data_IF_918853653903
#
_entry.id   IF_918853653903
#
_cell.length_a   1.000
_cell.length_b   1.000
_cell.length_c   1.000
_cell.angle_alpha   90.00
_cell.angle_beta   90.00
_cell.angle_gamma   90.00
#
_symmetry.space_group_name_H-M   'P 1'
#
loop_
_entity.id
_entity.type
_entity.pdbx_description
1 polymer ?
#
# COMPACT_ATOMS: atom_id res chain seq x y z
N UNK A 1 -7.16 38.03 4.87
CA UNK A 1 -7.47 37.72 3.45
C UNK A 1 -6.34 38.03 2.44
N UNK A 2 -5.18 37.14 1.94
CA UNK A 2 -4.15 37.59 0.49
C UNK A 2 -5.18 37.35 -0.50
N UNK A 3 -5.23 38.70 -1.36
CA UNK A 3 -5.68 38.12 -2.36
C UNK A 3 -4.69 37.34 -3.69
N UNK A 4 -5.82 36.61 -4.17
CA UNK A 4 -4.21 35.89 -5.21
C UNK A 4 -3.97 36.78 -6.24
N UNK A 5 -3.21 36.78 -6.93
CA UNK A 5 -2.41 37.73 -7.72
C UNK A 5 -3.08 37.57 -9.45
N UNK A 6 -3.55 36.55 -9.48
CA UNK A 6 -4.50 35.62 -10.54
C UNK A 6 -5.68 35.47 -10.22
N UNK A 7 -6.69 36.09 -11.50
CA UNK A 7 -8.20 36.04 -10.99
C UNK A 7 -8.27 34.93 -11.46
N UNK A 8 -9.03 33.47 -11.10
CA UNK A 8 -9.45 31.90 -11.47
C UNK A 8 -10.42 32.13 -12.85
N UNK A 9 -10.73 31.81 -13.96
CA UNK A 9 -11.55 32.18 -14.73
C UNK A 9 -12.91 31.78 -14.36
N UNK A 10 -12.93 30.10 -13.28
CA UNK A 10 -14.02 29.94 -12.49
C UNK A 10 -14.15 30.45 -11.34
N UNK A 11 -13.56 31.78 -10.57
CA UNK A 11 -13.70 32.21 -9.90
C UNK A 11 -12.96 31.26 -8.27
N UNK A 12 -12.37 29.79 -8.68
CA UNK A 12 -12.24 29.26 -7.48
C UNK A 12 -10.57 28.99 -7.58
N UNK A 13 -10.23 29.37 -6.31
CA UNK A 13 -8.74 28.97 -6.25
C UNK A 13 -8.32 27.70 -5.63
N UNK A 14 -6.95 27.40 -5.29
CA UNK A 14 -6.98 26.22 -4.41
C UNK A 14 -7.77 26.03 -3.06
N UNK A 15 -7.72 25.35 -2.77
CA UNK A 15 -8.71 24.93 -1.77
C UNK A 15 -8.22 25.52 -0.30
N UNK A 16 -8.40 26.20 0.53
CA UNK A 16 -7.16 27.22 1.57
C UNK A 16 -6.97 26.00 2.11
N UNK A 17 -7.13 24.93 2.40
CA UNK A 17 -7.13 23.56 3.29
C UNK A 17 -5.57 23.17 2.99
N UNK A 18 -5.47 23.62 1.53
CA UNK A 18 -4.31 22.80 0.76
C UNK A 18 -3.01 24.04 0.71
N UNK A 19 -3.27 25.13 1.17
CA UNK A 19 -2.57 26.23 1.05
C UNK A 19 -1.44 25.97 2.53
N UNK A 20 -0.63 25.12 2.68
CA UNK A 20 -0.50 24.60 4.03
C UNK A 20 1.12 23.64 3.57
N UNK A 21 2.15 23.85 4.36
CA UNK A 21 3.50 23.59 4.04
C UNK A 21 3.49 21.70 3.99
N UNK A 22 2.72 21.24 5.26
CA UNK A 22 2.41 19.95 5.24
C UNK A 22 1.55 19.32 3.49
N UNK A 23 1.14 19.95 3.24
CA UNK A 23 0.54 19.92 1.65
C UNK A 23 1.68 19.27 0.35
N UNK A 24 3.20 20.12 0.65
CA UNK A 24 4.30 19.94 -0.10
C UNK A 24 4.86 19.30 0.14
N UNK A 25 4.71 18.54 1.46
CA UNK A 25 6.23 17.63 1.70
C UNK A 25 5.23 16.01 1.88
N UNK A 26 3.83 15.64 2.43
CA UNK A 26 3.08 14.62 2.75
C UNK A 26 2.60 13.83 1.10
N UNK A 27 2.04 14.37 0.33
CA UNK A 27 2.05 13.57 -1.13
C UNK A 27 3.12 12.95 -1.62
N UNK A 28 4.45 13.63 -1.83
CA UNK A 28 4.96 13.20 -2.14
C UNK A 28 5.41 11.78 -1.67
N UNK A 29 5.59 12.46 -0.64
CA UNK A 29 6.12 10.62 0.18
C UNK A 29 5.23 9.86 0.26
N UNK A 30 3.65 10.06 0.94
CA UNK A 30 2.92 9.13 0.84
C UNK A 30 2.65 8.62 -0.76
N UNK A 31 2.43 9.16 -1.66
CA UNK A 31 2.55 9.19 -3.31
C UNK A 31 3.75 7.85 -3.79
N UNK A 32 4.73 8.54 -3.02
CA UNK A 32 6.06 7.55 -3.20
C UNK A 32 6.03 5.95 -2.37
N UNK A 33 5.38 6.22 -1.42
CA UNK A 33 5.77 4.79 -0.65
C UNK A 33 4.13 3.88 -1.20
N UNK A 34 3.04 4.42 -1.61
CA UNK A 34 1.99 3.54 -2.55
C UNK A 34 2.63 2.80 -3.86
N UNK A 35 3.27 3.94 -4.73
CA UNK A 35 3.69 3.11 -5.96
C UNK A 35 4.98 2.35 -5.60
N UNK A 36 5.96 2.08 -4.58
CA UNK A 36 6.99 1.82 -4.14
C UNK A 36 6.37 0.31 -3.92
N UNK A 37 5.43 -0.55 -3.51
CA UNK A 37 4.66 -1.17 -3.23
C UNK A 37 4.74 -1.99 -4.55
N UNK A 38 4.73 -1.76 -5.65
CA UNK A 38 4.79 -1.98 -7.09
C UNK A 38 5.88 -3.21 -7.14
N UNK A 39 6.73 -2.56 -6.42
CA UNK A 39 8.44 -3.37 -6.79
C UNK A 39 8.50 -4.78 -6.26
N UNK A 40 8.00 -5.04 -4.83
CA UNK A 40 8.08 -5.90 -4.17
C UNK A 40 6.54 -7.05 -5.19
N UNK A 41 5.92 -6.45 -5.38
CA UNK A 41 4.94 -7.03 -6.26
C UNK A 41 5.10 -7.70 -7.66
N UNK A 42 6.12 -6.75 -8.50
CA UNK A 42 6.74 -6.97 -9.36
C UNK A 42 7.35 -8.71 -9.09
N UNK A 43 8.68 -8.47 -8.24
CA UNK A 43 9.53 -9.43 -8.02
C UNK A 43 8.72 -10.75 -7.46
N UNK A 44 7.76 -10.68 -6.44
CA UNK A 44 7.02 -11.55 -6.47
C UNK A 44 6.12 -12.51 -7.34
N UNK A 45 5.23 -11.55 -8.03
CA UNK A 45 4.95 -11.77 -9.32
C UNK A 45 5.73 -12.41 -10.83
N UNK A 46 7.06 -12.15 -10.57
CA UNK A 46 8.40 -12.77 -11.26
C UNK A 46 8.46 -14.12 -11.02
N UNK A 47 8.71 -14.38 -9.61
CA UNK A 47 8.61 -15.40 -9.41
C UNK A 47 7.88 -16.43 -9.13
N UNK A 48 6.41 -16.08 -9.38
CA UNK A 48 5.42 -16.85 -9.34
C UNK A 48 5.43 -17.31 -11.20
N UNK A 49 5.90 -16.08 -12.10
CA UNK A 49 5.86 -16.71 -13.18
C UNK A 49 6.81 -17.55 -13.44
N UNK A 50 7.73 -17.62 -13.05
CA UNK A 50 9.22 -18.27 -13.20
C UNK A 50 9.06 -19.59 -12.76
N UNK A 51 8.42 -19.66 -11.20
CA UNK A 51 7.88 -20.74 -11.06
C UNK A 51 9.14 -20.90 -9.60
N UNK A 52 9.87 -19.96 -9.29
CA UNK A 52 11.48 -20.33 -8.75
C UNK A 52 11.01 -19.38 -7.28
N UNK A 53 10.04 -20.32 -6.47
CA UNK A 53 9.52 -19.89 -5.14
C UNK A 53 10.84 -20.20 -3.56
N UNK A 54 12.05 -20.01 -4.03
CA UNK A 54 13.01 -19.87 -3.16
C UNK A 54 13.47 -18.60 -2.18
N UNK A 55 14.64 -18.71 -1.81
CA UNK A 55 14.81 -17.81 -0.70
C UNK A 55 15.63 -16.19 -1.78
N UNK A 56 15.55 -16.79 -3.41
CA UNK A 56 16.27 -16.21 -3.84
C UNK A 56 15.38 -14.56 -4.04
N UNK A 57 13.94 -14.57 -4.25
CA UNK A 57 13.28 -13.88 -4.65
C UNK A 57 13.19 -13.11 -3.31
N UNK A 58 13.24 -13.49 -2.12
CA UNK A 58 12.93 -12.92 -0.83
C UNK A 58 13.95 -11.83 -0.76
N UNK A 59 15.53 -12.42 -0.96
CA UNK A 59 16.55 -11.08 -1.45
C UNK A 59 16.61 -10.18 -1.98
N UNK A 60 15.66 -10.49 -2.91
CA UNK A 60 15.38 -9.21 -4.00
C UNK A 60 14.75 -8.20 -3.32
N UNK A 61 13.29 -8.98 -2.96
CA UNK A 61 12.14 -8.46 -2.71
C UNK A 61 12.42 -7.77 -0.99
N UNK A 62 13.28 -7.94 -0.44
CA UNK A 62 13.16 -7.51 0.77
C UNK A 62 13.94 -5.94 1.16
N UNK A 63 14.91 -5.73 0.69
CA UNK A 63 15.40 -4.00 0.39
C UNK A 63 14.12 -3.20 0.06
N UNK A 64 13.42 -3.93 -1.44
CA UNK A 64 12.34 -2.84 -1.38
C UNK A 64 11.19 -2.74 -0.90
N UNK A 65 10.70 -4.22 0.09
CA UNK A 65 9.53 -4.02 1.01
C UNK A 65 10.14 -3.29 1.83
N UNK A 66 11.24 -2.81 2.71
CA UNK A 66 11.79 -2.56 3.38
C UNK A 66 11.64 -0.50 3.31
N UNK A 67 12.53 -0.33 1.96
CA UNK A 67 11.76 1.15 1.80
C UNK A 67 10.70 1.40 1.36
N UNK A 68 9.83 0.76 0.70
CA UNK A 68 8.26 0.80 0.69
C UNK A 68 7.79 1.28 1.91
N UNK A 69 7.85 0.17 2.91
CA UNK A 69 7.32 0.36 4.45
C UNK A 69 7.98 1.63 4.92
N UNK A 70 9.09 2.06 4.85
CA UNK A 70 9.35 3.14 5.74
C UNK A 70 9.21 4.67 5.06
N UNK A 71 9.16 4.66 3.93
CA UNK A 71 8.95 6.03 3.20
C UNK A 71 7.50 6.01 3.29
N UNK A 72 6.26 5.06 2.81
CA UNK A 72 4.73 5.02 3.32
C UNK A 72 4.66 5.28 4.59
N UNK A 73 5.33 4.72 5.58
CA UNK A 73 5.58 5.16 7.41
C UNK A 73 5.68 6.50 7.24
N UNK A 74 6.45 7.28 6.48
CA UNK A 74 6.29 8.58 7.02
C UNK A 74 5.46 9.11 6.23
N UNK A 75 5.21 8.57 5.31
CA UNK A 75 4.05 9.92 4.60
C UNK A 75 2.66 9.56 5.50
N UNK A 76 2.44 8.58 6.21
CA UNK A 76 1.14 8.38 6.82
C UNK A 76 1.10 9.36 8.11
N UNK A 77 2.30 9.54 8.58
CA UNK A 77 3.21 10.34 9.94
C UNK A 77 2.87 11.52 9.69
N UNK A 78 3.47 11.72 8.33
CA UNK A 78 3.60 13.66 7.66
C UNK A 78 2.04 14.14 7.26
N UNK A 79 1.24 13.40 6.64
CA UNK A 79 -0.08 13.38 6.35
C UNK A 79 -1.22 12.95 7.62
N UNK A 80 -1.04 12.56 9.06
CA UNK A 80 -1.85 12.89 9.98
C UNK A 80 -1.21 14.37 10.86
N UNK A 81 -0.03 14.37 10.69
CA UNK A 81 0.60 15.52 11.14
C UNK A 81 -0.30 16.69 10.44
N UNK A 82 -0.54 16.64 9.13
CA UNK A 82 -1.42 17.65 8.54
C UNK A 82 -2.56 17.67 8.98
N UNK A 83 -3.40 16.69 9.10
CA UNK A 83 -4.73 16.18 8.93
C UNK A 83 -4.99 17.17 10.56
N UNK A 84 -4.07 17.02 11.48
CA UNK A 84 -4.47 17.91 13.15
C UNK A 84 -4.31 18.94 12.60
N UNK A 85 -2.82 19.67 12.29
CA UNK A 85 -3.39 21.23 11.60
C UNK A 85 -4.22 21.72 11.27
N UNK A 86 -4.77 20.88 10.08
CA UNK A 86 -5.77 21.73 9.37
C UNK A 86 -7.12 21.59 9.13
N UNK A 87 -7.58 20.50 9.63
CA UNK A 87 -8.64 19.70 10.13
C UNK A 87 -9.08 20.41 11.11
N UNK A 88 -8.28 20.44 12.48
CA UNK A 88 -9.30 20.43 13.64
C UNK A 88 -9.85 20.33 14.93
N UNK A 89 -10.31 18.72 14.23
CA UNK A 89 -11.33 17.78 15.35
C UNK A 89 -10.62 16.96 15.85
N UNK A 90 -9.38 17.28 16.95
CA UNK A 90 -9.70 16.53 17.78
C UNK A 90 -8.57 14.93 18.18
N UNK A 91 -7.57 15.01 16.37
CA UNK A 91 -6.33 13.88 16.89
C UNK A 91 -6.16 14.05 15.29
N UNK A 92 -4.76 13.22 15.89
CA UNK A 92 -3.86 13.36 14.35
C UNK A 92 -4.17 12.01 13.86
N UNK A 93 -5.70 11.79 13.97
CA UNK A 93 -6.41 10.43 12.62
C UNK A 93 -7.77 10.35 12.91
N UNK A 94 -8.34 10.92 12.28
CA UNK A 94 -10.04 10.89 12.20
C UNK A 94 -11.07 9.56 12.11
N UNK A 95 -10.15 8.57 11.17
CA UNK A 95 -10.58 7.26 11.05
C UNK A 95 -11.28 7.95 9.86
N UNK A 96 -10.68 8.74 8.96
CA UNK A 96 -11.75 9.33 7.67
C UNK A 96 -11.17 8.08 6.67
N UNK A 97 -12.55 7.58 5.51
CA UNK A 97 -11.54 6.89 4.74
C UNK A 97 -10.69 6.92 3.33
N UNK A 98 -10.19 8.09 3.47
CA UNK A 98 -8.43 8.38 2.75
C UNK A 98 -7.71 8.17 3.22
N UNK A 99 -7.37 8.40 5.16
CA UNK A 99 -6.50 8.18 5.97
C UNK A 99 -6.48 6.92 5.64
N UNK A 100 -7.61 5.91 6.16
CA UNK A 100 -8.02 4.75 6.52
C UNK A 100 -6.98 4.29 5.13
N UNK A 101 -7.42 4.42 4.31
CA UNK A 101 -6.53 3.72 2.77
C UNK A 101 -5.25 3.76 2.69
N UNK A 102 -4.30 4.98 3.72
CA UNK A 102 -3.29 5.53 3.37
C UNK A 102 -2.68 4.01 3.82
N UNK A 103 -3.04 3.90 5.05
CA UNK A 103 -2.77 2.67 5.51
C UNK A 103 -2.57 1.22 5.25
N UNK A 104 -3.35 0.82 4.92
CA UNK A 104 -3.83 -0.65 3.94
C UNK A 104 -2.72 -1.22 3.59
N UNK A 105 -2.13 -0.39 2.56
CA UNK A 105 -0.62 -1.63 2.10
C UNK A 105 0.39 -1.51 3.47
N UNK A 106 0.60 -0.69 4.53
CA UNK A 106 1.56 -0.86 5.40
C UNK A 106 1.43 -2.38 6.44
N UNK A 107 -0.24 -2.87 6.27
CA UNK A 107 -0.16 -3.78 7.06
C UNK A 107 0.32 -5.48 6.33
N UNK A 108 -0.11 -5.32 4.96
CA UNK A 108 0.67 -6.61 4.13
C UNK A 108 1.44 -6.50 4.50
N UNK A 109 2.78 -5.23 4.05
CA UNK A 109 3.94 -4.74 3.67
C UNK A 109 4.77 -5.17 5.34
N UNK A 110 4.33 -4.80 6.66
CA UNK A 110 4.18 -5.64 7.63
C UNK A 110 4.64 -7.15 8.40
N UNK A 111 3.16 -7.40 7.82
CA UNK A 111 3.69 -9.05 7.94
C UNK A 111 4.30 -9.62 6.80
N UNK A 112 4.47 -9.29 5.79
CA UNK A 112 5.86 -9.57 4.98
C UNK A 112 7.17 -9.45 5.79
N UNK A 113 7.82 -8.40 5.82
CA UNK A 113 8.61 -8.16 6.69
C UNK A 113 9.16 -8.93 8.19
N UNK A 114 8.09 -9.50 8.55
CA UNK A 114 8.08 -10.36 9.62
C UNK A 114 7.84 -12.15 8.70
N UNK A 115 6.96 -12.19 8.21
CA UNK A 115 6.82 -13.64 7.23
C UNK A 115 8.04 -14.29 6.60
N UNK A 116 9.02 -12.75 6.08
CA UNK A 116 10.01 -13.34 5.21
C UNK A 116 11.13 -13.35 5.86
N UNK A 117 11.55 -13.44 7.28
CA UNK A 117 12.03 -13.89 8.35
C UNK A 117 12.33 -15.36 8.68
N UNK A 118 11.20 -15.72 8.78
CA UNK A 118 10.38 -17.58 8.22
C UNK A 118 10.69 -18.30 7.88
N UNK A 119 10.69 -17.60 6.39
CA UNK A 119 11.15 -18.42 5.31
C UNK A 119 12.60 -18.07 5.24
N UNK A 120 13.18 -17.53 5.34
CA UNK A 120 14.57 -17.43 5.40
C UNK A 120 15.45 -18.25 6.22
N UNK A 121 14.70 -18.46 7.11
CA UNK A 121 15.18 -19.56 8.39
C UNK A 121 15.03 -20.66 8.50
N UNK A 122 13.20 -21.16 8.19
CA UNK A 122 13.05 -22.59 8.24
C UNK A 122 12.00 -22.88 6.93
N UNK A 123 12.34 -22.27 5.43
CA UNK A 123 11.68 -22.54 4.53
C UNK A 123 10.24 -22.55 4.46
N UNK A 124 9.61 -21.70 5.65
CA UNK A 124 8.21 -21.80 5.69
C UNK A 124 7.54 -20.63 5.17
N UNK A 125 6.48 -20.51 5.01
CA UNK A 125 5.41 -19.13 4.45
C UNK A 125 5.31 -18.50 3.56
N UNK A 126 6.19 -20.20 2.48
CA UNK A 126 6.59 -19.33 0.74
C UNK A 126 5.47 -18.82 0.01
N UNK A 127 4.12 -19.74 0.35
CA UNK A 127 3.11 -18.66 -0.55
C UNK A 127 2.82 -17.66 0.51
N UNK A 128 2.23 -17.61 1.44
CA UNK A 128 2.13 -16.33 2.22
C UNK A 128 2.29 -15.20 1.88
N UNK A 129 3.74 -15.32 1.82
CA UNK A 129 5.00 -14.00 1.86
C UNK A 129 4.63 -13.56 -0.06
N UNK A 130 4.30 -14.50 -0.86
CA UNK A 130 3.70 -13.96 -2.20
C UNK A 130 2.38 -13.29 -2.06
N UNK A 131 1.17 -13.99 -1.60
CA UNK A 131 0.05 -13.14 -1.15
C UNK A 131 -0.17 -11.94 -0.41
N UNK A 132 1.08 -11.51 0.24
CA UNK A 132 1.04 -11.00 1.34
C UNK A 132 1.72 -9.22 -0.04
N UNK A 133 3.07 -9.62 -0.48
CA UNK A 133 3.26 -8.71 -1.15
C UNK A 133 2.11 -8.05 -2.39
N UNK A 134 1.78 -9.14 -2.99
CA UNK A 134 0.55 -9.05 -3.69
C UNK A 134 -0.52 -8.15 -3.34
N UNK A 135 -1.23 -8.63 -2.09
CA UNK A 135 -2.16 -7.44 -1.66
C UNK A 135 -1.59 -5.99 -0.85
N UNK A 136 -0.62 -6.52 -0.82
CA UNK A 136 0.35 -4.76 -0.70
C UNK A 136 -0.27 -3.75 -1.50
N UNK A 137 0.27 -4.15 -3.03
CA UNK A 137 0.04 -3.11 -4.29
C UNK A 137 -1.31 -3.27 -4.50
N UNK A 138 -2.18 -4.49 -4.72
CA UNK A 138 -3.64 -4.93 -5.01
C UNK A 138 -4.13 -3.26 -4.01
N UNK A 139 -3.47 -2.77 -2.44
CA UNK A 139 -4.61 -1.89 -1.75
C UNK A 139 -3.93 -0.83 -1.69
N UNK A 140 -2.52 -0.62 -2.17
CA UNK A 140 -2.36 0.59 -2.90
C UNK A 140 -3.13 1.27 -4.01
N UNK A 141 -3.09 0.64 -4.76
CA UNK A 141 -4.33 0.55 -6.16
C UNK A 141 -5.75 1.18 -5.48
N UNK A 142 -6.39 0.20 -4.72
CA UNK A 142 -7.33 0.50 -4.00
C UNK A 142 -7.32 1.92 -3.38
N UNK A 143 -6.57 2.12 -2.39
CA UNK A 143 -6.63 2.92 -1.29
C UNK A 143 -6.87 4.30 -2.68
N UNK A 144 -5.75 4.11 -3.73
CA UNK A 144 -5.95 5.63 -4.90
C UNK A 144 -6.82 5.73 -5.63
N UNK A 145 -7.46 4.18 -5.92
CA UNK A 145 -8.81 4.64 -6.63
C UNK A 145 -10.18 5.21 -5.66
N UNK A 146 -9.84 4.92 -4.21
CA UNK A 146 -10.90 5.38 -3.27
C UNK A 146 -10.81 6.79 -3.18
N UNK A 147 -9.04 7.39 -3.13
CA UNK A 147 -9.47 8.81 -3.01
C UNK A 147 -9.65 9.67 -4.68
N UNK A 148 -9.55 8.92 -5.50
CA UNK A 148 -10.12 9.39 -6.91
C UNK A 148 -11.08 9.59 -7.31
N UNK A 149 -11.68 8.11 -6.66
CA UNK A 149 -13.46 8.16 -7.21
C UNK A 149 -14.67 8.95 -6.71
N UNK A 150 -14.59 9.02 -5.65
CA UNK A 150 -15.28 10.04 -4.59
C UNK A 150 -16.44 9.31 -4.48
N UNK A 151 -16.62 7.82 -4.60
CA UNK A 151 -17.23 6.82 -4.09
C UNK A 151 -17.92 6.62 -2.69
N UNK A 152 -16.93 6.79 -1.47
CA UNK A 152 -16.44 6.97 -0.32
C UNK A 152 -16.60 8.41 0.29
N UNK A 153 -17.81 8.73 1.17
CA UNK A 153 -17.73 10.43 1.52
C UNK A 153 -16.01 10.31 2.46
N UNK A 154 -15.48 11.69 2.63
CA UNK A 154 -14.23 11.82 3.17
C UNK A 154 -14.02 13.44 3.02
N UNK A 155 -13.44 13.51 4.50
CA UNK A 155 -13.14 15.28 4.23
C UNK A 155 -11.98 15.30 3.97
N UNK A 156 -10.64 15.00 3.37
CA UNK A 156 -9.97 14.97 2.74
C UNK A 156 -10.18 14.90 0.93
N UNK A 157 -11.41 14.74 1.10
CA UNK A 157 -11.42 14.22 -0.59
C UNK A 157 -11.26 15.94 -1.83
N UNK A 158 -10.59 16.23 -1.30
CA UNK A 158 -9.96 17.15 -2.35
C UNK A 158 -9.18 17.14 -3.87
N UNK A 159 -8.91 15.49 -4.09
CA UNK A 159 -8.72 15.08 -5.25
C UNK A 159 -9.61 14.34 -6.10
N UNK A 160 -11.02 14.49 -6.24
CA UNK A 160 -11.82 13.51 -6.58
C UNK A 160 -11.77 13.84 -7.94
N UNK A 161 -11.74 13.02 -9.28
CA UNK A 161 -11.32 13.66 -10.77
C UNK A 161 -11.48 12.32 -11.19
N UNK A 162 -11.84 12.37 -12.80
CA UNK A 162 -12.63 11.30 -13.77
C UNK A 162 -11.86 10.19 -14.05
N UNK A 163 -10.35 10.09 -13.07
CA UNK A 163 -9.58 8.86 -13.36
C UNK A 163 -9.58 8.18 -12.62
N UNK A 164 -10.79 8.06 -11.39
CA UNK A 164 -11.04 6.67 -10.66
C UNK A 164 -11.16 5.51 -11.45
N UNK A 165 -12.59 5.71 -12.91
CA UNK A 165 -12.61 4.33 -13.35
C UNK A 165 -11.25 3.86 -13.80
N UNK A 166 -10.45 4.15 -14.38
CA UNK A 166 -8.84 3.78 -14.78
C UNK A 166 -8.30 3.15 -13.69
N UNK A 167 -8.27 2.83 -12.10
CA UNK A 167 -7.82 2.86 -11.21
C UNK A 167 -8.49 1.78 -10.88
N UNK A 168 -10.33 1.80 -10.97
CA UNK A 168 -10.60 0.67 -10.88
C UNK A 168 -10.43 -0.80 -11.79
N UNK A 169 -10.26 -0.53 -12.87
CA UNK A 169 -9.33 -1.03 -13.92
C UNK A 169 -8.12 -1.86 -13.77
N UNK A 170 -7.21 -1.13 -13.11
CA UNK A 170 -6.00 -1.32 -12.79
C UNK A 170 -6.02 -2.33 -11.85
N UNK A 171 -7.06 -1.96 -10.29
CA UNK A 171 -7.17 -2.92 -9.59
C UNK A 171 -7.85 -4.53 -9.96
N UNK A 172 -8.80 -4.52 -11.00
CA UNK A 172 -9.42 -5.41 -11.50
C UNK A 172 -8.34 -6.58 -12.11
N UNK A 173 -7.63 -5.79 -12.61
CA UNK A 173 -6.67 -6.12 -13.40
C UNK A 173 -5.24 -7.17 -12.69
N UNK A 174 -4.95 -6.25 -11.52
CA UNK A 174 -3.89 -6.10 -10.39
C UNK A 174 -4.52 -7.81 -9.47
N UNK A 175 -6.10 -7.79 -9.35
CA UNK A 175 -6.53 -8.99 -8.43
C UNK A 175 -6.51 -10.21 -9.20
N UNK A 176 -7.13 -10.02 -10.17
CA UNK A 176 -7.45 -11.22 -11.16
C UNK A 176 -6.20 -11.68 -11.64
N UNK A 177 -4.96 -10.92 -11.93
CA UNK A 177 -3.71 -11.87 -12.51
C UNK A 177 -2.95 -12.41 -11.08
N UNK A 178 -2.82 -11.49 -9.77
CA UNK A 178 -2.38 -12.23 -8.79
C UNK A 178 -2.78 -13.71 -8.53
N UNK A 179 -4.40 -13.63 -8.48
CA UNK A 179 -5.08 -15.06 -8.05
C UNK A 179 -4.70 -15.97 -9.44
N UNK A 180 -5.07 -15.32 -10.37
CA UNK A 180 -4.57 -16.74 -11.63
C UNK A 180 -3.31 -16.76 -11.17
N UNK A 181 -1.84 -16.05 -11.02
CA UNK A 181 -0.50 -16.57 -11.20
C UNK A 181 -1.05 -17.44 -9.58
N UNK A 182 -1.62 -16.96 -8.55
CA UNK A 182 -1.38 -18.18 -7.33
C UNK A 182 -1.89 -19.63 -7.54
N UNK A 183 -3.01 -19.54 -7.72
CA UNK A 183 -4.06 -20.69 -8.54
C UNK A 183 -2.82 -21.31 -9.61
N UNK A 184 -2.81 -20.46 -10.31
CA UNK A 184 -1.94 -21.53 -11.84
C UNK A 184 -0.40 -22.30 -11.34
N UNK A 185 -0.05 -21.70 -10.02
CA UNK A 185 1.52 -22.48 -9.40
C UNK A 185 1.03 -22.87 -8.01
N UNK A 186 -0.05 -22.97 -7.91
CA UNK A 186 -0.56 -24.04 -6.00
C UNK A 186 0.25 -25.12 -6.44
N UNK A 187 0.06 -25.95 -8.06
CA UNK A 187 0.54 -27.65 -8.08
C UNK A 187 2.25 -28.04 -7.39
N UNK A 188 2.69 -26.70 -7.97
CA UNK A 188 4.38 -26.20 -7.62
C UNK A 188 4.55 -25.25 -5.79
N UNK A 189 4.00 -25.28 -5.25
CA UNK A 189 4.11 -24.44 -3.81
C UNK A 189 4.05 -25.61 -2.97
N UNK A 190 4.61 -26.24 -2.97
CA UNK A 190 5.08 -27.30 -1.81
C UNK A 190 6.00 -26.49 -0.94
N UNK A 191 5.31 -26.20 0.59
CA UNK A 191 5.81 -26.17 1.65
C UNK A 191 7.32 -27.33 2.10
N UNK A 192 8.55 -26.91 2.41
CA UNK A 192 9.36 -27.72 2.64
C UNK A 192 9.09 -28.22 4.46
N UNK A 193 8.43 -27.90 5.09
CA UNK A 193 7.88 -28.06 6.08
C UNK A 193 6.46 -27.37 6.80
N UNK A 194 5.55 -28.32 7.35
CA UNK A 194 3.91 -28.08 7.21
C UNK A 194 4.26 -27.95 9.48
N UNK A 195 3.24 -27.11 9.09
CA UNK A 195 3.02 -26.91 10.99
C UNK A 195 1.89 -27.73 11.62
N UNK A 196 3.01 -28.95 12.56
CA UNK A 196 2.73 -30.00 13.09
C UNK A 196 1.77 -29.89 14.16
N UNK A 197 1.86 -28.59 14.36
CA UNK A 197 0.46 -28.16 15.42
C UNK A 197 -0.15 -26.95 16.13
N UNK A 198 -1.01 -26.22 15.50
CA UNK A 198 -1.86 -24.68 15.77
C UNK A 198 -0.96 -24.36 17.23
N UNK A 199 -1.62 -25.44 18.25
CA UNK A 199 -1.29 -25.25 19.53
C UNK A 199 -0.07 -25.64 20.44
N UNK A 200 0.93 -26.19 19.34
CA UNK A 200 2.03 -26.31 20.34
C UNK A 200 2.82 -25.53 20.94
N UNK A 201 3.65 -25.57 22.09
CA UNK A 201 4.20 -24.18 22.60
C UNK A 201 5.96 -24.59 22.59
N UNK A 202 5.95 -25.72 21.50
CA UNK A 202 7.30 -26.15 21.07
C UNK A 202 8.58 -26.15 19.78
N UNK A 203 7.79 -25.27 19.28
CA UNK A 203 8.69 -24.58 17.94
C UNK A 203 9.47 -23.81 17.83
N UNK A 204 10.50 -23.41 19.06
CA UNK A 204 11.46 -23.02 18.66
C UNK A 204 12.77 -23.10 17.93
#
# INVERSE_FOLDING_TARGET
>A
FRLSPVTPPDGQGLNPLLVDPGMLIHPPFLLTGLVSTSIPFIVGAAALMAGKIDNAWIRHARGWALGSFIVLSVGNVLGGWWAYTVLGWGGYWGWDPVENSAILPLLPLTAFLHALIVQERRGMLKAWNLVLVLAAFALAVFGTFNVRSGLVASVHSFAQSEVGPYFLVLLGAVVVASIVLMVWRLPRMHADYEFESLVSRETG
#
